data_IF_864798707019
#
_entry.id   IF_864798707019
#
_cell.length_a   1.000
_cell.length_b   1.000
_cell.length_c   1.000
_cell.angle_alpha   90.00
_cell.angle_beta   90.00
_cell.angle_gamma   90.00
#
_symmetry.space_group_name_H-M   'P 1'
#
loop_
_entity.id
_entity.type
_entity.pdbx_description
1 polymer ?
#
# COMPACT_ATOMS: atom_id res chain seq x y z
N UNK A 1 -9.26 -6.91 -4.16
CA UNK A 1 -7.84 -7.29 -4.33
C UNK A 1 -7.84 -9.14 -3.75
N UNK A 2 -9.35 -9.50 -2.89
CA UNK A 2 -8.61 -10.79 -3.72
C UNK A 2 -9.35 -11.47 -4.52
N UNK A 3 -10.13 -10.66 -5.00
CA UNK A 3 -11.38 -11.17 -6.34
C UNK A 3 -10.26 -11.16 -7.21
N UNK A 4 -8.71 -9.93 -7.60
CA UNK A 4 -7.96 -10.15 -8.53
C UNK A 4 -7.18 -11.33 -8.26
N UNK A 5 -6.61 -11.43 -7.22
CA UNK A 5 -6.23 -12.53 -6.89
C UNK A 5 -5.93 -13.64 -6.94
N UNK A 6 -7.43 -14.55 -6.54
CA UNK A 6 -7.59 -15.29 -7.10
C UNK A 6 -8.21 -15.66 -8.69
N UNK A 7 -8.61 -14.59 -9.50
CA UNK A 7 -8.68 -14.78 -10.81
C UNK A 7 -7.17 -14.98 -11.64
N UNK A 8 -6.35 -13.84 -11.29
CA UNK A 8 -4.90 -13.37 -11.53
C UNK A 8 -4.05 -14.72 -11.65
N UNK A 9 -3.74 -14.83 -9.90
CA UNK A 9 -2.43 -15.08 -9.35
C UNK A 9 -2.97 -16.87 -8.29
N UNK A 10 -3.69 -17.39 -8.61
CA UNK A 10 -4.18 -18.71 -7.91
C UNK A 10 -4.44 -18.78 -6.45
N UNK A 11 -5.07 -17.70 -5.89
CA UNK A 11 -5.32 -17.92 -4.72
C UNK A 11 -4.25 -17.57 -3.53
N UNK A 12 -3.00 -17.39 -3.65
CA UNK A 12 -2.02 -17.39 -2.87
C UNK A 12 -2.54 -16.31 -1.49
N UNK A 13 -2.85 -15.23 -2.07
CA UNK A 13 -3.77 -14.20 -0.54
C UNK A 13 -4.78 -14.83 0.43
N UNK A 14 -5.36 -15.97 0.23
CA UNK A 14 -6.26 -16.52 0.84
C UNK A 14 -5.52 -17.56 1.71
N UNK A 15 -4.31 -18.28 1.44
CA UNK A 15 -3.44 -19.21 1.93
C UNK A 15 -3.02 -18.02 3.77
N UNK A 16 -2.76 -16.91 2.77
CA UNK A 16 -1.76 -15.53 3.36
C UNK A 16 -2.91 -15.47 4.81
N UNK A 17 -3.67 -15.19 4.31
CA UNK A 17 -5.31 -14.47 5.04
C UNK A 17 -5.52 -15.53 6.14
N UNK A 18 -5.34 -16.78 6.03
CA UNK A 18 -5.49 -17.81 6.95
C UNK A 18 -4.44 -18.06 8.12
N UNK A 19 -3.14 -17.97 7.78
CA UNK A 19 -1.93 -18.07 8.01
C UNK A 19 -2.02 -17.31 9.63
N UNK A 20 -2.25 -15.50 8.86
CA UNK A 20 -2.41 -14.91 9.88
C UNK A 20 -3.06 -14.70 10.58
N UNK A 21 -4.31 -15.09 10.05
CA UNK A 21 -5.96 -15.13 10.71
C UNK A 21 -5.58 -16.11 11.58
N UNK A 22 -4.78 -17.30 12.18
CA UNK A 22 -4.42 -18.29 12.86
C UNK A 22 -3.44 -17.82 13.92
N UNK A 23 -3.15 -16.30 13.77
CA UNK A 23 -2.13 -16.07 14.80
C UNK A 23 -3.22 -15.10 16.21
N UNK A 24 -2.29 -15.49 17.56
CA UNK A 24 -2.97 -14.45 18.70
C UNK A 24 -3.92 -13.10 17.83
N UNK A 25 -4.82 -13.16 18.60
CA UNK A 25 -5.26 -11.26 18.37
C UNK A 25 -3.98 -10.56 18.62
N UNK A 26 -3.64 -9.94 19.64
CA UNK A 26 -2.71 -9.81 19.75
C UNK A 26 -1.85 -9.36 18.92
N UNK A 27 -1.24 -10.47 18.57
CA UNK A 27 -0.12 -10.24 17.46
C UNK A 27 -0.84 -9.48 15.73
N UNK A 28 -2.30 -9.91 15.54
CA UNK A 28 -3.30 -9.49 14.71
C UNK A 28 -3.12 -7.96 14.77
N UNK A 29 -3.26 -7.28 16.05
CA UNK A 29 -3.52 -5.67 16.50
C UNK A 29 -2.51 -5.48 16.56
N UNK A 30 -1.28 -6.25 16.47
CA UNK A 30 0.51 -5.56 16.59
C UNK A 30 0.00 -5.09 15.00
N UNK A 31 0.50 -6.32 13.73
CA UNK A 31 0.31 -5.94 12.54
C UNK A 31 -0.30 -4.94 11.37
N UNK A 32 -1.98 -4.80 12.08
CA UNK A 32 -2.58 -3.54 11.93
C UNK A 32 -1.91 -1.97 12.18
N UNK A 33 -1.51 -2.16 13.47
CA UNK A 33 -0.97 -0.82 13.97
C UNK A 33 0.40 -0.04 13.43
N UNK A 34 1.17 -1.72 13.41
CA UNK A 34 2.64 -1.39 12.34
C UNK A 34 2.43 -1.39 10.86
N UNK A 35 1.68 -2.00 10.07
CA UNK A 35 1.39 -1.36 9.04
C UNK A 35 0.65 -0.29 8.69
N UNK A 36 -0.30 0.17 9.14
CA UNK A 36 -0.56 1.05 9.43
C UNK A 36 -0.17 2.49 9.38
N UNK A 37 0.69 2.52 10.65
CA UNK A 37 1.40 3.76 10.70
C UNK A 37 2.74 3.65 10.35
N UNK A 38 3.52 2.68 10.45
CA UNK A 38 5.08 2.90 9.86
C UNK A 38 4.89 2.66 8.09
N UNK A 39 4.29 2.33 7.66
CA UNK A 39 4.02 1.83 6.54
C UNK A 39 3.99 3.53 6.04
N UNK A 40 2.94 3.92 6.63
CA UNK A 40 2.42 5.33 5.73
C UNK A 40 3.09 6.46 6.28
N UNK A 41 4.52 5.96 7.43
CA UNK A 41 5.01 7.32 7.58
C UNK A 41 6.03 7.00 6.24
N UNK A 42 6.27 5.85 6.08
CA UNK A 42 7.25 5.82 5.13
C UNK A 42 7.02 6.03 3.77
N UNK A 43 5.98 5.36 3.62
CA UNK A 43 5.88 5.33 1.88
C UNK A 43 4.88 6.99 1.24
N UNK A 44 4.42 7.52 2.14
CA UNK A 44 3.37 8.70 1.87
C UNK A 44 3.98 9.57 2.54
N UNK A 45 4.22 10.05 3.99
CA UNK A 45 5.02 10.81 5.09
C UNK A 45 6.87 11.16 4.08
N UNK A 46 7.57 10.62 3.96
CA UNK A 46 8.70 10.39 3.55
C UNK A 46 8.59 10.66 1.83
N UNK A 47 8.16 9.17 1.48
CA UNK A 47 9.13 9.08 -0.11
C UNK A 47 8.04 9.29 -0.85
N UNK A 48 6.72 9.67 -1.04
CA UNK A 48 5.70 10.43 -1.51
C UNK A 48 5.77 12.13 -1.86
N UNK A 49 6.13 12.85 -0.45
CA UNK A 49 6.48 14.23 -0.20
C UNK A 49 7.54 14.46 -0.61
N UNK A 50 8.99 13.53 -0.70
CA UNK A 50 10.13 13.46 -1.04
C UNK A 50 10.17 13.53 -2.75
N UNK A 51 9.75 12.93 -3.14
CA UNK A 51 9.44 13.02 -4.61
C UNK A 51 8.73 13.96 -5.19
N UNK A 52 7.33 14.30 -4.87
CA UNK A 52 6.85 15.11 -5.18
C UNK A 52 7.93 16.31 -5.16
N UNK A 53 8.21 16.78 -3.78
CA UNK A 53 8.96 18.00 -3.67
C UNK A 53 10.24 17.86 -4.82
N UNK A 54 10.92 17.05 -4.86
CA UNK A 54 12.05 16.90 -5.54
C UNK A 54 11.57 16.93 -7.06
N UNK A 55 10.61 16.69 -7.60
CA UNK A 55 10.22 16.88 -8.94
C UNK A 55 9.27 18.14 -9.29
N UNK A 56 8.88 19.05 -8.15
CA UNK A 56 8.72 20.36 -8.44
C UNK A 56 9.71 21.20 -8.74
N UNK A 57 10.96 20.83 -8.36
CA UNK A 57 11.70 22.03 -8.77
C UNK A 57 12.13 21.86 -9.92
N UNK A 58 12.59 21.00 -11.11
CA UNK A 58 12.58 21.32 -12.57
C UNK A 58 11.26 21.28 -12.96
N UNK A 59 9.89 21.34 -12.55
CA UNK A 59 8.92 21.19 -13.27
C UNK A 59 8.40 22.57 -13.33
N UNK A 60 8.28 23.35 -12.27
CA UNK A 60 8.50 24.39 -12.03
C UNK A 60 8.56 25.84 -12.91
N UNK A 61 10.21 25.36 -13.62
CA UNK A 61 10.54 25.52 -14.45
C UNK A 61 9.98 25.47 -15.81
N UNK A 62 8.98 24.52 -15.71
CA UNK A 62 8.65 24.26 -17.47
C UNK A 62 7.17 24.41 -17.82
N UNK A 63 6.40 24.15 -16.56
CA UNK A 63 5.22 24.44 -16.27
C UNK A 63 4.55 25.03 -15.56
N UNK A 64 3.45 25.85 -15.56
CA UNK A 64 2.83 26.93 -14.17
C UNK A 64 1.82 25.71 -13.54
N UNK A 65 1.46 24.69 -13.67
CA UNK A 65 0.94 23.13 -13.44
C UNK A 65 1.84 22.09 -12.92
N UNK A 66 2.96 22.81 -12.47
CA UNK A 66 3.72 22.21 -11.83
C UNK A 66 3.89 20.96 -10.78
N UNK A 67 3.18 21.79 -9.56
CA UNK A 67 2.38 21.13 -7.90
C UNK A 67 1.68 20.37 -8.70
N UNK A 68 0.48 20.28 -9.41
CA UNK A 68 -0.61 18.99 -9.12
C UNK A 68 0.27 17.19 -10.58
N UNK A 69 0.97 18.19 -11.53
CA UNK A 69 2.32 16.94 -11.79
C UNK A 69 3.22 16.15 -11.07
N UNK A 70 3.87 17.37 -10.17
CA UNK A 70 4.75 16.84 -8.87
C UNK A 70 4.01 15.69 -7.56
N UNK A 71 2.91 16.30 -7.43
CA UNK A 71 2.43 15.22 -6.91
C UNK A 71 1.80 14.06 -7.37
N UNK A 72 1.42 13.86 -8.43
CA UNK A 72 0.98 12.67 -9.25
C UNK A 72 2.19 11.87 -9.09
N UNK A 73 3.72 12.59 -9.71
CA UNK A 73 4.85 11.44 -9.35
C UNK A 73 5.34 11.41 -8.07
N UNK A 74 4.62 11.94 -7.07
CA UNK A 74 5.21 11.19 -6.08
C UNK A 74 4.24 10.12 -5.57
N UNK A 75 3.24 9.88 -6.08
CA UNK A 75 2.15 9.28 -5.48
C UNK A 75 2.64 7.97 -6.52
N UNK A 76 2.80 8.08 -7.42
CA UNK A 76 3.01 6.88 -8.70
C UNK A 76 4.24 6.50 -7.96
N UNK A 77 5.67 6.72 -7.48
CA UNK A 77 6.72 6.49 -6.63
C UNK A 77 6.23 5.42 -6.26
N UNK A 78 5.54 6.43 -4.92
CA UNK A 78 5.82 5.95 -3.56
C UNK A 78 4.46 4.31 -3.70
N UNK A 79 3.57 4.24 -4.31
CA UNK A 79 2.80 3.58 -4.80
C UNK A 79 3.67 2.25 -5.44
N UNK A 80 4.96 2.49 -5.91
CA UNK A 80 5.47 1.50 -6.92
C UNK A 80 6.45 1.12 -6.09
N UNK A 81 6.91 1.93 -5.37
CA UNK A 81 8.33 1.39 -4.06
C UNK A 81 7.18 0.50 -2.96
N UNK A 82 5.99 1.02 -2.67
CA UNK A 82 5.25 -0.09 -1.92
C UNK A 82 4.82 -1.24 -2.31
N UNK A 83 4.49 -1.21 -3.71
CA UNK A 83 4.75 -2.61 -4.40
C UNK A 83 5.34 -3.61 -4.45
N UNK A 84 6.73 -3.09 -4.40
CA UNK A 84 7.90 -3.66 -4.76
C UNK A 84 8.64 -4.16 -3.19
N UNK A 85 7.88 -3.32 -1.83
CA UNK A 85 8.23 -3.72 -0.51
C UNK A 85 7.69 -4.77 -0.47
N UNK A 86 6.63 -5.50 -0.79
CA UNK A 86 6.07 -6.38 -0.23
C UNK A 86 6.26 -7.74 -1.40
N UNK A 87 7.35 -7.24 -2.37
CA UNK A 87 7.65 -9.00 -3.41
C UNK A 87 8.24 -9.52 -2.38
N UNK A 88 9.34 -9.44 -1.36
CA UNK A 88 9.61 -10.55 -0.39
C UNK A 88 8.80 -11.59 0.60
N UNK A 89 7.19 -10.48 0.54
CA UNK A 89 6.19 -11.14 0.94
C UNK A 89 5.57 -12.77 0.51
N UNK A 90 6.27 -13.33 -0.75
CA UNK A 90 5.38 -14.09 -1.32
C UNK A 90 6.36 -14.79 -2.01
N UNK A 91 6.85 -16.25 -1.46
CA UNK A 91 7.52 -17.14 -1.94
C UNK A 91 6.68 -18.08 -2.73
N UNK A 92 7.03 -18.52 -3.68
CA UNK A 92 7.02 -19.35 -4.80
C UNK A 92 5.20 -19.20 -5.19
N UNK A 93 5.56 -17.81 -5.57
CA UNK A 93 4.20 -17.38 -7.05
C UNK A 93 5.09 -17.11 -7.97
N UNK A 94 4.03 -17.75 -8.96
CA UNK A 94 4.59 -16.97 -10.53
C UNK A 94 4.76 -15.40 -10.80
N UNK A 95 5.45 -14.92 -11.08
CA UNK A 95 5.67 -13.31 -11.09
C UNK A 95 5.67 -12.89 -10.18
N UNK A 96 6.33 -13.12 -9.09
CA UNK A 96 6.02 -12.26 -7.73
C UNK A 96 6.16 -10.48 -8.03
N UNK A 97 7.18 -10.20 -8.46
CA UNK A 97 7.20 -8.88 -8.81
C UNK A 97 6.06 -7.81 -9.48
N UNK A 98 5.13 -8.71 -10.55
CA UNK A 98 3.88 -8.16 -10.98
C UNK A 98 2.96 -8.10 -10.05
N UNK A 99 2.32 -9.23 -9.67
CA UNK A 99 1.56 -9.47 -8.21
C UNK A 99 1.84 -8.60 -7.38
N UNK A 100 2.89 -8.33 -6.73
CA UNK A 100 3.22 -7.62 -5.76
C UNK A 100 2.96 -5.93 -6.27
N UNK A 101 3.16 -5.45 -7.06
CA UNK A 101 3.18 -4.25 -7.57
C UNK A 101 2.13 -3.92 -8.32
N UNK A 102 1.05 -5.13 -8.54
CA UNK A 102 -0.53 -5.10 -9.24
C UNK A 102 -1.13 -4.93 -7.80
N UNK A 103 -0.78 -5.53 -7.12
CA UNK A 103 -2.12 -5.41 -5.65
C UNK A 103 -2.05 -4.32 -4.68
N UNK A 104 -0.41 -4.45 -4.41
CA UNK A 104 0.41 -3.35 -3.39
C UNK A 104 0.01 -2.02 -3.78
N UNK A 105 0.48 -1.34 -4.63
CA UNK A 105 0.62 -0.62 -6.05
C UNK A 105 -0.64 -0.02 -6.40
N UNK A 106 -1.71 -0.64 -6.35
CA UNK A 106 -3.00 -0.19 -6.51
C UNK A 106 -3.77 -0.01 -5.23
N UNK A 107 -3.26 -0.64 -4.10
CA UNK A 107 -3.15 -0.02 -2.92
C UNK A 107 -2.79 1.35 -2.32
N UNK A 108 -1.39 1.42 -2.69
CA UNK A 108 -0.55 2.23 -2.82
C UNK A 108 -1.14 3.94 -3.56
N UNK A 109 -1.42 3.74 -4.21
CA UNK A 109 -1.98 4.78 -5.39
C UNK A 109 -3.33 5.59 -4.79
N UNK A 110 -4.19 4.85 -3.90
CA UNK A 110 -5.28 5.19 -3.43
C UNK A 110 -4.87 5.46 -2.23
N UNK A 111 -4.28 5.02 -1.04
CA UNK A 111 -3.68 5.55 -0.01
C UNK A 111 -2.70 6.85 -0.08
N UNK A 112 -2.23 6.63 -1.46
CA UNK A 112 -0.94 8.19 -1.54
C UNK A 112 -2.19 9.61 -2.17
N UNK A 113 -3.38 8.91 -2.65
CA UNK A 113 -4.27 10.25 -2.96
C UNK A 113 -4.73 10.63 -2.55
N UNK A 114 -5.48 9.53 -0.99
CA UNK A 114 -6.01 9.97 0.07
C UNK A 114 -5.15 10.79 1.24
N UNK A 115 -3.84 9.99 1.07
CA UNK A 115 -3.06 11.40 1.91
C UNK A 115 -2.68 12.95 1.47
N UNK A 116 -2.81 12.58 0.00
CA UNK A 116 -2.45 14.05 -0.30
C UNK A 116 -3.84 14.88 -0.49
N UNK A 117 -5.25 14.37 -0.40
CA UNK A 117 -6.42 14.79 -0.73
C UNK A 117 -6.98 15.29 1.34
N UNK A 118 -6.53 13.82 2.08
CA UNK A 118 -6.82 14.39 3.17
C UNK A 118 -6.18 14.15 4.11
N UNK A 119 -5.30 13.91 4.10
CA UNK A 119 -3.84 14.10 5.18
C UNK A 119 -3.42 12.56 5.54
N UNK A 120 -2.41 12.55 6.30
CA UNK A 120 -1.76 11.30 6.91
C UNK A 120 -2.47 10.51 7.72
N UNK A 121 -3.80 10.97 8.23
CA UNK A 121 -4.16 10.17 9.16
C UNK A 121 -5.51 9.55 8.67
N UNK A 122 -5.90 10.16 7.81
CA UNK A 122 -6.83 9.24 6.63
C UNK A 122 -6.32 8.36 6.21
N UNK A 123 -5.37 8.66 6.07
CA UNK A 123 -4.34 7.28 4.83
C UNK A 123 -4.06 6.30 5.83
N UNK A 124 -3.87 6.74 7.51
CA UNK A 124 -3.27 5.40 8.55
C UNK A 124 -4.58 4.46 8.48
N UNK A 125 -5.70 5.53 9.00
CA UNK A 125 -7.24 4.93 9.53
C UNK A 125 -6.88 3.75 8.56
N UNK A 126 -7.42 4.54 6.89
CA UNK A 126 -8.10 3.32 6.01
C UNK A 126 -6.81 2.42 5.82
N UNK A 127 -5.88 2.37 5.84
CA UNK A 127 -4.73 1.50 5.80
C UNK A 127 -4.98 0.61 7.12
N UNK A 128 -4.90 0.97 8.28
CA UNK A 128 -5.54 -0.04 9.58
C UNK A 128 -6.88 -0.48 9.45
N UNK A 129 -7.41 0.03 8.84
CA UNK A 129 -8.73 -0.69 8.64
C UNK A 129 -8.94 -1.83 7.56
N UNK A 130 -8.66 -1.46 6.46
CA UNK A 130 -8.04 -2.61 5.54
C UNK A 130 -7.58 -3.83 6.08
N UNK A 131 -6.37 -3.58 6.46
CA UNK A 131 -5.59 -4.44 7.36
C UNK A 131 -6.38 -5.37 8.56
N UNK A 132 -7.58 -4.74 8.83
CA UNK A 132 -8.02 -5.44 10.02
C UNK A 132 -9.12 -6.23 9.61
N UNK A 133 -9.80 -5.37 8.59
CA UNK A 133 -10.67 -6.59 8.07
C UNK A 133 -9.76 -8.09 7.10
N UNK A 134 -8.29 -7.91 6.30
CA UNK A 134 -8.12 -8.76 6.23
C UNK A 134 -7.59 -9.84 7.08
N UNK A 135 -6.74 -9.35 8.43
CA UNK A 135 -6.65 -10.73 9.19
C UNK A 135 -7.10 -10.42 10.51
N UNK A 136 -8.69 -9.91 11.00
CA UNK A 136 -9.54 -9.90 12.08
C UNK A 136 -10.80 -10.18 11.45
N UNK A 137 -11.02 -9.58 10.45
CA UNK A 137 -12.66 -9.90 10.28
C UNK A 137 -12.69 -11.09 9.40
N UNK A 138 -12.35 -11.45 8.46
CA UNK A 138 -12.10 -11.82 7.54
C UNK A 138 -11.87 -13.56 7.92
N UNK A 139 -11.04 -14.10 8.54
CA UNK A 139 -10.66 -15.19 8.82
C UNK A 139 -11.88 -16.19 9.28
N UNK A 140 -12.11 -15.77 10.48
CA UNK A 140 -13.35 -16.75 10.75
C UNK A 140 -13.85 -17.33 9.78
N UNK A 141 -14.70 -16.76 8.76
CA UNK A 141 -15.05 -17.32 8.03
C UNK A 141 -14.34 -18.46 6.53
N UNK A 142 -13.45 -17.98 6.72
CA UNK A 142 -12.33 -19.02 5.56
C UNK A 142 -12.27 -20.54 6.48
#
# INVERSE_FOLDING_TARGET
MLAIDQVIFAGVSLQRVRDLGSQPLGFRLLVVLYSGITEELIYRLLLTTLVAWLAQMPLSRITPDARPLAQWLGIVAGAFLFGLAHVGNLPDVAHPVLRAVTINGVAGLILGWLYWWRGLESAILTHMFAIAVLYIAIPPFL
#
